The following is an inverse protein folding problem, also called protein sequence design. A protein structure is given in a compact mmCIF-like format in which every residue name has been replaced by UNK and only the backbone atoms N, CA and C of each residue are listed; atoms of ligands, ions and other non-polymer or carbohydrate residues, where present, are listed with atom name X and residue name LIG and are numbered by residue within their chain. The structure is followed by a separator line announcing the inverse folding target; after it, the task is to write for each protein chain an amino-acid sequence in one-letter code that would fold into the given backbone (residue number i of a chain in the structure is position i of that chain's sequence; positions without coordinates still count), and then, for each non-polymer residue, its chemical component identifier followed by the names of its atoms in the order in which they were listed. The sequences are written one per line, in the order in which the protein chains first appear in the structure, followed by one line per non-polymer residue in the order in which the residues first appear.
data_IF_000913491589
#
_entry.id   IF_000913491589
#
_cell.length_a   1.000
_cell.length_b   1.000
_cell.length_c   1.000
_cell.angle_alpha   90.00
_cell.angle_beta   90.00
_cell.angle_gamma   90.00
#
_symmetry.space_group_name_H-M   'P 1'
#
loop_
_entity.id
_entity.type
_entity.pdbx_description
1 polymer ?
#
# COMPACT_ATOMS: atom_id res chain seq x y z
N UNK A 1 15.95 -6.02 39.87
CA UNK A 1 15.23 -6.43 39.11
C UNK A 1 15.85 -6.11 37.73
N UNK A 2 16.18 -7.25 36.97
CA UNK A 2 16.77 -7.91 35.60
C UNK A 2 16.28 -6.23 34.39
N UNK A 3 16.83 -5.01 33.93
CA UNK A 3 16.12 -4.83 33.04
C UNK A 3 16.12 -5.58 31.23
N UNK A 4 15.64 -6.61 31.60
CA UNK A 4 15.82 -6.99 30.00
C UNK A 4 15.57 -6.30 28.50
N UNK A 5 16.36 -5.40 28.39
CA UNK A 5 15.95 -4.70 27.06
C UNK A 5 15.98 -5.17 26.05
N UNK A 6 14.43 -5.23 25.20
CA UNK A 6 13.96 -5.95 24.70
C UNK A 6 15.35 -5.92 22.84
N UNK A 7 15.17 -7.10 22.13
CA UNK A 7 16.20 -7.14 21.13
C UNK A 7 15.63 -6.26 19.93
N UNK A 8 16.69 -5.81 19.49
CA UNK A 8 16.63 -4.74 18.03
C UNK A 8 16.18 -5.83 16.83
N UNK A 9 14.91 -5.47 16.19
CA UNK A 9 14.71 -5.97 15.24
C UNK A 9 15.33 -5.01 13.97
N UNK A 10 16.46 -5.93 13.34
CA UNK A 10 17.07 -5.32 12.12
C UNK A 10 16.42 -5.10 10.93
N UNK A 11 15.68 -5.76 10.59
CA UNK A 11 14.76 -5.90 9.69
C UNK A 11 14.01 -4.69 9.06
N UNK A 12 13.89 -3.85 9.71
CA UNK A 12 13.48 -2.54 9.44
C UNK A 12 13.75 -1.55 9.52
N UNK A 13 15.42 -1.81 9.69
CA UNK A 13 16.50 -0.86 9.74
C UNK A 13 17.18 -0.19 8.96
N UNK A 14 16.89 1.13 8.29
CA UNK A 14 17.79 2.00 7.15
C UNK A 14 19.08 1.89 7.33
N UNK A 15 19.72 1.45 6.17
CA UNK A 15 21.17 1.55 6.21
C UNK A 15 21.88 2.90 7.13
N UNK A 16 21.57 4.17 6.86
CA UNK A 16 22.00 4.87 8.38
C UNK A 16 21.62 4.31 9.95
N UNK A 17 20.52 3.74 10.48
CA UNK A 17 19.95 3.16 11.46
C UNK A 17 20.65 2.34 11.51
N UNK A 18 20.66 1.09 10.80
CA UNK A 18 21.59 0.22 11.25
C UNK A 18 23.54 0.63 11.26
N UNK A 19 23.74 1.14 10.69
CA UNK A 19 25.28 1.04 10.82
C UNK A 19 25.73 2.21 12.20
N UNK A 20 24.32 2.73 13.10
CA UNK A 20 24.20 3.66 14.26
C UNK A 20 24.11 2.55 15.15
N UNK A 21 23.38 1.68 15.06
CA UNK A 21 23.07 0.24 15.39
C UNK A 21 24.75 -0.80 15.61
N UNK A 22 25.18 -0.78 14.77
CA UNK A 22 26.13 -1.14 14.91
C UNK A 22 27.29 -0.60 15.95
N UNK A 23 27.26 1.02 15.42
CA UNK A 23 28.50 2.02 16.27
C UNK A 23 27.95 1.52 17.91
N UNK A 24 26.49 1.90 18.15
CA UNK A 24 26.23 1.66 19.46
C UNK A 24 26.77 0.13 20.22
N UNK A 25 26.91 -1.21 19.95
CA UNK A 25 27.50 -1.94 20.02
C UNK A 25 28.80 -1.80 19.95
N UNK A 26 29.61 -1.16 19.79
CA UNK A 26 30.95 -1.19 19.55
C UNK A 26 31.92 -1.80 18.11
N UNK A 27 30.38 -1.98 17.03
CA UNK A 27 30.74 -2.64 15.67
C UNK A 27 31.84 -1.80 14.81
N UNK A 28 32.07 -1.92 13.83
CA UNK A 28 32.08 -0.62 12.81
C UNK A 28 31.39 -0.88 11.79
N UNK A 29 31.15 0.49 11.49
CA UNK A 29 30.13 0.76 10.35
C UNK A 29 29.38 -0.40 9.27
N UNK A 30 30.59 -0.31 8.49
CA UNK A 30 30.54 -1.58 7.30
C UNK A 30 30.07 -3.17 7.85
N UNK A 31 29.99 -3.37 8.52
CA UNK A 31 29.12 -4.48 9.44
C UNK A 31 27.89 -4.46 8.75
N UNK A 32 27.27 -3.04 8.98
CA UNK A 32 25.61 -3.13 8.48
C UNK A 32 25.46 -3.44 7.10
N UNK A 33 26.54 -3.28 6.10
CA UNK A 33 26.22 -3.76 4.79
C UNK A 33 26.63 -4.99 4.69
N UNK A 34 26.94 -6.19 4.96
CA UNK A 34 27.30 -7.38 5.29
C UNK A 34 25.81 -7.53 5.84
N UNK A 35 25.46 -7.39 6.91
CA UNK A 35 24.16 -8.09 7.62
C UNK A 35 22.58 -7.62 6.58
N UNK A 36 22.31 -6.28 6.09
CA UNK A 36 21.48 -6.00 5.38
C UNK A 36 21.69 -6.88 3.74
N UNK A 37 22.65 -7.03 2.99
CA UNK A 37 22.35 -8.26 2.45
C UNK A 37 22.14 -9.61 2.69
N UNK A 38 22.38 -9.80 3.72
CA UNK A 38 22.01 -11.15 4.20
C UNK A 38 20.45 -11.39 4.47
N UNK A 39 19.87 -10.20 5.12
CA UNK A 39 18.46 -10.08 5.69
C UNK A 39 17.46 -9.77 3.79
N UNK A 40 17.86 -8.98 3.30
CA UNK A 40 17.65 -8.37 2.13
C UNK A 40 17.44 -9.24 0.94
N UNK A 41 18.69 -9.23 0.76
CA UNK A 41 19.44 -10.26 -0.63
C UNK A 41 19.06 -11.86 -0.29
N UNK A 42 19.13 -12.51 0.42
CA UNK A 42 19.32 -14.12 0.99
C UNK A 42 18.07 -14.74 1.79
N UNK A 43 17.31 -13.33 2.26
CA UNK A 43 16.41 -14.31 3.31
C UNK A 43 16.49 -14.22 4.26
N UNK A 44 17.75 -14.16 5.09
CA UNK A 44 18.48 -15.20 6.64
C UNK A 44 17.90 -14.32 7.39
N UNK A 45 17.44 -14.79 8.47
CA UNK A 45 16.67 -14.85 9.30
C UNK A 45 17.90 -15.36 10.66
N UNK A 46 18.44 -16.06 10.90
CA UNK A 46 19.48 -16.33 11.42
C UNK A 46 20.62 -15.95 11.16
N UNK A 47 21.86 -14.98 12.30
CA UNK A 47 23.04 -14.90 12.77
C UNK A 47 23.99 -16.15 12.37
N UNK A 48 23.65 -16.98 12.56
CA UNK A 48 24.72 -18.55 12.58
C UNK A 48 24.81 -19.12 10.87
N UNK A 49 24.06 -18.33 10.09
CA UNK A 49 23.73 -18.80 8.47
C UNK A 49 24.80 -17.32 7.57
N UNK A 50 25.02 -16.40 8.75
CA UNK A 50 25.73 -15.22 8.01
C UNK A 50 27.57 -15.61 7.91
N UNK A 51 27.33 -16.07 7.15
CA UNK A 51 29.38 -17.08 6.93
C UNK A 51 30.38 -16.28 6.56
N UNK A 52 30.42 -14.79 6.84
CA UNK A 52 30.85 -13.52 6.39
C UNK A 52 31.10 -12.85 8.02
N UNK A 53 30.19 -13.09 8.49
CA UNK A 53 30.76 -12.81 10.34
C UNK A 53 31.53 -13.50 10.77
N UNK A 54 31.97 -13.30 11.39
CA UNK A 54 33.61 -13.75 13.13
C UNK A 54 32.33 -14.15 14.08
N UNK A 55 32.57 -15.63 14.46
CA UNK A 55 32.05 -16.03 15.67
C UNK A 55 31.31 -15.01 17.22
N UNK A 56 32.54 -13.98 17.48
CA UNK A 56 31.95 -13.30 18.39
C UNK A 56 31.08 -12.36 17.98
N UNK A 57 30.86 -11.57 16.61
CA UNK A 57 29.77 -11.12 16.34
C UNK A 57 28.52 -11.20 16.28
N UNK A 58 28.46 -12.86 15.78
CA UNK A 58 27.35 -13.59 15.07
C UNK A 58 26.72 -13.86 17.11
N UNK A 59 27.33 -14.01 18.40
CA UNK A 59 27.08 -14.01 19.66
C UNK A 59 26.75 -12.98 20.05
N UNK A 60 27.39 -12.07 19.59
CA UNK A 60 26.84 -10.35 20.06
C UNK A 60 25.46 -10.06 19.63
N UNK A 61 25.23 -10.48 18.24
CA UNK A 61 23.67 -9.97 17.36
C UNK A 61 22.94 -11.07 18.10
N UNK A 62 23.28 -12.10 18.56
CA UNK A 62 21.97 -12.80 18.95
C UNK A 62 21.60 -12.65 20.38
N UNK A 63 22.54 -11.99 21.33
CA UNK A 63 22.16 -11.20 22.35
C UNK A 63 21.51 -10.15 22.61
N UNK A 64 21.49 -9.08 21.66
CA UNK A 64 20.94 -7.76 21.32
C UNK A 64 19.96 -7.32 20.32
N UNK A 65 20.09 -8.51 19.42
CA UNK A 65 19.62 -8.29 18.37
C UNK A 65 18.82 -9.49 17.75
N UNK A 66 17.76 -9.36 16.56
CA UNK A 66 17.00 -10.24 15.81
C UNK A 66 16.47 -10.08 14.59
N UNK A 67 16.53 -10.71 13.33
CA UNK A 67 15.44 -10.64 12.65
C UNK A 67 14.63 -11.34 12.15
N UNK A 68 13.09 -10.83 12.63
CA UNK A 68 12.21 -11.08 12.62
C UNK A 68 11.53 -10.74 11.56
N UNK A 69 10.86 -11.41 10.68
CA UNK A 69 9.79 -11.22 9.98
C UNK A 69 8.59 -11.53 10.39
N UNK A 70 7.08 -10.84 9.49
CA UNK A 70 6.06 -11.13 10.24
C UNK A 70 5.27 -12.51 9.92
N UNK A 71 4.43 -12.92 10.93
CA UNK A 71 4.06 -14.19 10.70
C UNK A 71 3.08 -14.54 9.14
N UNK A 72 3.10 -15.38 8.52
CA UNK A 72 2.18 -15.12 7.28
C UNK A 72 1.14 -16.31 7.38
N UNK A 73 -0.07 -15.93 7.94
CA UNK A 73 -1.22 -17.18 8.22
C UNK A 73 -1.72 -17.86 7.07
N UNK A 74 -1.75 -17.27 6.38
CA UNK A 74 -2.16 -18.32 4.94
C UNK A 74 -1.72 -17.49 3.66
N UNK A 75 -1.57 -17.90 2.79
CA UNK A 75 -1.03 -17.88 1.09
C UNK A 75 -1.95 -18.39 -0.10
N UNK A 76 -2.64 -17.61 -0.41
CA UNK A 76 -3.64 -18.04 -1.70
C UNK A 76 -2.69 -17.52 -2.69
N UNK A 77 -3.42 -18.26 -3.98
CA UNK A 77 -2.48 -18.28 -5.27
C UNK A 77 -3.57 -18.20 -6.45
N UNK A 78 -4.06 -17.04 -7.40
CA UNK A 78 -5.10 -17.35 -8.13
C UNK A 78 -4.46 -18.20 -9.52
N UNK A 79 -5.51 -18.48 -10.15
CA UNK A 79 -5.16 -18.79 -11.46
C UNK A 79 -4.70 -18.08 -12.45
N UNK A 80 -4.80 -16.69 -12.26
CA UNK A 80 -3.84 -15.74 -13.14
C UNK A 80 -2.31 -15.51 -12.38
N UNK A 81 -2.54 -16.30 -11.75
CA UNK A 81 -0.66 -16.11 -11.04
C UNK A 81 -0.65 -14.99 -10.13
N UNK A 82 -1.70 -14.16 -9.49
CA UNK A 82 -1.43 -13.09 -8.32
C UNK A 82 -1.40 -14.24 -7.06
N UNK A 83 -0.54 -13.57 -6.18
CA UNK A 83 -0.21 -14.33 -4.94
C UNK A 83 -0.64 -13.19 -4.08
N UNK A 84 -1.76 -13.83 -3.04
CA UNK A 84 -2.42 -12.96 -1.69
C UNK A 84 -1.10 -13.72 -0.24
N UNK A 85 -0.67 -12.96 0.58
CA UNK A 85 -0.17 -13.33 2.36
C UNK A 85 -1.06 -12.75 2.89
N UNK A 86 -1.79 -13.26 3.86
CA UNK A 86 -2.18 -12.85 4.96
C UNK A 86 -1.12 -12.71 6.51
N UNK A 87 -0.71 -11.99 6.54
CA UNK A 87 0.08 -11.66 7.48
C UNK A 87 -0.21 -10.97 9.04
N UNK A 88 -0.32 -11.26 10.23
CA UNK A 88 -0.06 -11.20 11.49
C UNK A 88 0.64 -10.18 11.54
N UNK A 89 0.18 -8.93 12.22
CA UNK A 89 1.25 -7.84 12.79
C UNK A 89 1.37 -7.92 14.27
N UNK A 90 2.40 -7.37 14.93
CA UNK A 90 2.46 -6.90 16.57
C UNK A 90 0.86 -6.61 17.17
N UNK A 91 0.25 -5.78 16.50
CA UNK A 91 -1.18 -5.38 17.28
C UNK A 91 -2.31 -6.95 17.20
N UNK A 92 -1.72 -7.84 16.61
CA UNK A 92 -2.31 -9.19 16.94
C UNK A 92 -3.42 -9.36 16.03
N UNK A 93 -3.89 -8.30 15.07
CA UNK A 93 -4.60 -8.03 13.71
C UNK A 93 -3.70 -8.60 12.28
N UNK A 94 -4.47 -8.95 11.51
CA UNK A 94 -3.68 -9.51 9.86
C UNK A 94 -4.39 -8.17 8.64
N UNK A 95 -3.11 -8.36 8.40
CA UNK A 95 -2.90 -7.08 7.16
C UNK A 95 -2.39 -8.27 5.90
N UNK A 96 -3.18 -7.88 4.35
CA UNK A 96 -2.54 -7.95 3.21
C UNK A 96 -1.61 -7.78 2.22
N UNK A 97 -0.78 -8.48 1.55
CA UNK A 97 0.46 -8.71 0.76
C UNK A 97 -0.23 -9.04 -0.46
N UNK A 98 -0.11 -8.47 -1.51
CA UNK A 98 -0.48 -8.77 -3.21
C UNK A 98 0.76 -9.17 -4.15
N UNK A 99 1.25 -10.21 -4.42
CA UNK A 99 2.30 -9.95 -5.99
C UNK A 99 1.11 -10.05 -7.02
N UNK A 100 1.10 -9.13 -8.26
CA UNK A 100 0.94 -8.80 -9.30
C UNK A 100 1.99 -9.51 -10.45
N UNK A 101 1.77 -10.73 -11.03
CA UNK A 101 2.85 -11.23 -12.16
C UNK A 101 2.64 -10.20 -13.75
N UNK A 102 3.26 -10.30 -14.36
CA UNK A 102 2.83 -9.38 -15.68
C UNK A 102 4.27 -9.89 -16.37
N UNK A 103 3.65 -9.83 -17.76
CA UNK A 103 4.99 -11.00 -18.64
C UNK A 103 6.37 -10.84 -18.14
N UNK A 104 7.16 -9.32 -17.93
CA UNK A 104 8.44 -9.63 -17.73
C UNK A 104 8.49 -7.97 -16.29
N UNK A 105 7.33 -8.19 -15.15
CA UNK A 105 7.06 -7.38 -14.38
C UNK A 105 6.36 -7.81 -13.29
N UNK A 106 6.67 -8.36 -12.12
CA UNK A 106 6.26 -8.03 -10.75
C UNK A 106 5.76 -6.84 -9.76
N UNK A 107 4.36 -6.84 -9.82
CA UNK A 107 4.10 -5.54 -8.73
C UNK A 107 3.82 -6.31 -7.31
N UNK A 108 4.35 -5.66 -6.23
CA UNK A 108 4.22 -6.03 -4.74
C UNK A 108 3.01 -5.13 -4.38
N UNK A 109 2.18 -5.19 -3.76
CA UNK A 109 1.19 -4.12 -3.01
C UNK A 109 1.69 -4.66 -1.74
N UNK A 110 1.81 -3.55 -1.25
CA UNK A 110 2.39 -3.10 0.50
C UNK A 110 0.95 -2.63 1.39
N UNK A 111 0.78 -3.27 2.56
CA UNK A 111 0.14 -3.01 3.80
C UNK A 111 0.90 -1.66 4.07
N UNK A 112 0.44 -0.36 4.55
CA UNK A 112 1.10 0.60 5.47
C UNK A 112 0.49 0.45 7.12
N UNK A 113 -1.47 -0.08 7.20
CA UNK A 113 -1.47 -0.07 8.56
C UNK A 113 -2.43 -1.23 9.14
N UNK A 114 -2.90 -1.68 9.70
CA UNK A 114 -4.04 -2.48 9.76
C UNK A 114 -5.23 -1.71 9.93
N UNK A 115 -5.67 -1.66 8.86
CA UNK A 115 -7.13 -1.03 8.45
C UNK A 115 -6.80 0.45 7.81
N UNK A 116 -7.88 1.49 8.05
CA UNK A 116 -7.69 2.49 7.77
C UNK A 116 -8.31 3.81 8.45
N UNK A 117 -8.10 4.65 8.46
CA UNK A 117 -8.39 5.81 9.32
C UNK A 117 -9.47 6.84 8.20
N UNK A 118 -9.05 6.48 7.36
CA UNK A 118 -9.77 7.84 6.17
C UNK A 118 -11.44 7.22 5.84
N UNK A 119 -11.84 6.45 5.77
CA UNK A 119 -13.14 5.63 5.97
C UNK A 119 -13.85 6.56 4.02
N UNK A 120 -12.96 5.68 3.21
CA UNK A 120 -13.45 6.06 1.95
C UNK A 120 -14.29 5.20 2.03
N UNK A 121 -15.76 5.65 1.50
CA UNK A 121 -16.71 4.61 1.38
C UNK A 121 -16.74 3.43 0.47
N UNK A 122 -16.21 3.25 -0.67
CA UNK A 122 -15.84 2.53 -1.54
C UNK A 122 -14.60 1.21 -1.45
N UNK A 123 -14.18 1.47 -0.71
CA UNK A 123 -12.71 1.00 0.30
C UNK A 123 -13.14 -0.29 1.26
N UNK A 124 -12.87 -1.41 0.95
CA UNK A 124 -13.13 -2.34 2.48
C UNK A 124 -12.23 -2.50 3.96
N UNK A 125 -11.23 -1.80 3.54
CA UNK A 125 -10.49 -1.38 4.65
C UNK A 125 -10.76 -0.51 5.25
N UNK A 126 -11.59 0.67 4.58
CA UNK A 126 -12.08 1.64 5.08
C UNK A 126 -13.30 1.28 6.26
N UNK A 127 -13.77 0.37 5.96
CA UNK A 127 -15.33 -0.14 6.86
C UNK A 127 -15.05 -0.95 7.79
N UNK A 128 -13.76 -1.85 8.08
CA UNK A 128 -12.98 -2.40 9.21
C UNK A 128 -12.77 -1.67 10.29
N UNK A 129 -12.75 -0.23 9.91
CA UNK A 129 -12.16 0.58 11.02
C UNK A 129 -10.36 0.61 10.88
N UNK A 130 -9.79 1.21 12.40
CA UNK A 130 -8.06 1.20 12.40
C UNK A 130 -7.76 0.42 13.34
N UNK A 131 -6.80 -0.05 13.74
CA UNK A 131 -6.29 -0.58 14.99
C UNK A 131 -5.05 -0.02 14.90
N UNK A 132 -3.35 0.26 14.63
CA UNK A 132 -2.49 0.56 14.63
C UNK A 132 -1.39 0.63 13.06
N UNK A 133 -0.76 1.83 12.76
CA UNK A 133 0.14 1.93 12.41
C UNK A 133 1.15 0.63 12.31
N UNK A 134 1.81 0.07 11.24
CA UNK A 134 2.55 -0.81 11.02
C UNK A 134 4.07 -0.70 11.55
N UNK A 135 5.12 -1.15 11.79
CA UNK A 135 5.87 -0.47 12.30
C UNK A 135 7.08 -0.93 10.68
N UNK A 136 8.04 -0.01 10.79
CA UNK A 136 9.01 -0.36 9.18
C UNK A 136 9.46 -1.57 9.07
N UNK A 137 9.94 -2.57 10.19
CA UNK A 137 9.74 -3.87 10.14
C UNK A 137 8.11 -5.10 9.30
N UNK A 138 7.26 -4.68 9.90
CA UNK A 138 6.08 -5.03 9.23
C UNK A 138 6.07 -4.57 7.87
N UNK A 139 6.28 -3.58 7.14
CA UNK A 139 6.29 -2.75 6.36
C UNK A 139 7.11 -3.43 5.61
N UNK A 140 8.38 -3.02 5.44
CA UNK A 140 9.17 -4.41 4.53
C UNK A 140 9.40 -6.21 4.72
N UNK A 141 8.35 -5.88 5.81
CA UNK A 141 8.33 -7.49 5.93
C UNK A 141 8.01 -8.16 5.04
N UNK A 142 6.74 -7.65 4.31
CA UNK A 142 5.76 -7.84 3.20
C UNK A 142 6.65 -8.10 2.02
N UNK A 143 7.62 -7.61 1.86
CA UNK A 143 8.77 -7.75 0.86
C UNK A 143 9.82 -8.50 1.00
N UNK A 144 9.73 -8.78 2.54
CA UNK A 144 11.13 -10.10 2.48
C UNK A 144 10.29 -11.01 2.53
N UNK A 145 9.01 -11.60 2.92
CA UNK A 145 8.35 -12.64 3.09
C UNK A 145 8.18 -12.91 1.49
N UNK A 146 7.53 -12.18 0.40
CA UNK A 146 7.47 -12.04 -0.38
C UNK A 146 8.84 -12.75 -1.43
N UNK A 147 9.85 -11.91 -1.13
CA UNK A 147 10.47 -12.19 -2.05
C UNK A 147 11.40 -13.30 -1.69
N UNK A 148 11.21 -13.92 0.02
CA UNK A 148 11.80 -15.36 0.26
C UNK A 148 11.10 -16.60 -0.44
N UNK A 149 9.64 -16.33 -0.58
CA UNK A 149 8.52 -16.75 -1.23
C UNK A 149 9.34 -17.56 -2.39
N UNK A 150 10.03 -16.56 -3.50
CA UNK A 150 10.44 -16.94 -4.94
C UNK A 150 12.08 -17.38 -4.96
N UNK A 151 12.41 -17.79 -3.90
CA UNK A 151 14.03 -18.20 -3.46
C UNK A 151 14.78 -17.54 -4.29
N UNK A 152 14.67 -16.31 -4.52
CA UNK A 152 15.29 -15.27 -5.56
C UNK A 152 16.52 -15.03 -4.80
N UNK A 153 17.85 -15.58 -5.57
CA UNK A 153 19.02 -14.74 -5.40
C UNK A 153 19.40 -14.17 -5.94
N UNK A 154 20.07 -12.41 -5.70
CA UNK A 154 20.34 -11.30 -6.00
C UNK A 154 21.14 -11.81 -7.25
N UNK A 155 22.13 -12.58 -8.18
CA UNK A 155 22.92 -12.35 -8.40
C UNK A 155 22.74 -13.06 -10.12
N UNK A 156 21.63 -14.05 -10.02
CA UNK A 156 21.69 -15.23 -11.27
C UNK A 156 20.19 -15.19 -11.86
N UNK A 157 19.56 -14.47 -11.11
CA UNK A 157 18.15 -14.70 -11.60
C UNK A 157 17.19 -13.56 -12.24
N UNK A 158 16.16 -13.00 -13.23
CA UNK A 158 15.21 -12.16 -12.84
C UNK A 158 14.51 -11.79 -11.92
N UNK A 159 14.98 -10.76 -10.87
CA UNK A 159 13.70 -10.64 -9.91
C UNK A 159 12.44 -10.47 -9.85
N UNK A 160 11.72 -11.23 -9.06
CA UNK A 160 10.40 -11.39 -9.47
C UNK A 160 9.46 -10.43 -8.86
N UNK A 161 10.64 -9.80 -8.10
CA UNK A 161 9.46 -8.21 -7.11
C UNK A 161 10.67 -6.77 -8.06
N UNK A 162 9.73 -6.54 -9.38
CA UNK A 162 10.53 -5.62 -9.53
C UNK A 162 9.78 -4.09 -9.42
N UNK A 163 8.58 -4.21 -8.86
CA UNK A 163 7.75 -3.04 -8.98
C UNK A 163 6.90 -3.01 -6.77
N UNK A 164 7.08 -1.95 -6.36
CA UNK A 164 6.33 -1.92 -5.11
C UNK A 164 5.44 -1.23 -5.21
N UNK A 165 3.87 -1.21 -4.99
CA UNK A 165 2.96 0.03 -4.65
C UNK A 165 2.44 -0.01 -2.99
N UNK A 166 2.63 0.97 -2.37
CA UNK A 166 1.58 1.02 -1.00
C UNK A 166 0.40 1.44 -1.52
N UNK A 167 0.06 0.49 -2.35
CA UNK A 167 -2.03 0.55 -2.00
C UNK A 167 -2.30 -0.91 -1.62
N UNK A 168 -2.13 -1.29 -0.43
CA UNK A 168 -2.62 -2.30 0.31
C UNK A 168 -3.70 -1.56 1.51
N UNK A 169 -3.57 -2.34 2.12
CA UNK A 169 -4.58 -1.26 3.48
C UNK A 169 -3.99 -0.14 4.37
N UNK A 170 -4.05 0.88 4.37
CA UNK A 170 -3.91 1.77 5.19
C UNK A 170 -4.01 3.18 4.17
N UNK A 171 -3.33 4.59 4.99
CA UNK A 171 -3.18 5.60 4.46
C UNK A 171 -1.77 5.86 4.67
N UNK A 172 -0.63 5.55 3.49
CA UNK A 172 0.86 5.64 3.68
C UNK A 172 1.18 6.76 4.65
N UNK A 173 0.59 8.02 4.31
CA UNK A 173 1.07 9.21 4.81
C UNK A 173 0.44 9.27 6.12
N UNK A 174 0.19 9.25 6.55
CA UNK A 174 -0.46 8.39 8.14
C UNK A 174 0.20 8.03 8.89
N UNK A 175 1.31 6.78 8.15
CA UNK A 175 2.64 5.82 9.34
C UNK A 175 3.77 6.62 8.55
N UNK A 176 3.80 7.62 8.45
CA UNK A 176 5.32 8.00 7.44
C UNK A 176 6.34 7.67 7.69
N UNK A 177 6.87 8.04 8.76
CA UNK A 177 7.97 7.33 9.35
C UNK A 177 8.54 5.81 9.06
N UNK A 178 7.73 5.25 9.62
CA UNK A 178 7.87 3.83 9.19
C UNK A 178 7.86 3.48 7.63
N UNK A 179 7.14 3.96 6.67
CA UNK A 179 6.60 3.97 5.24
C UNK A 179 7.78 4.26 4.81
N UNK A 180 8.57 5.84 5.14
CA UNK A 180 9.78 6.65 4.37
C UNK A 180 10.74 5.22 4.73
N UNK A 181 11.11 4.80 6.08
CA UNK A 181 12.30 4.04 6.08
C UNK A 181 12.45 2.73 5.26
N UNK A 182 10.67 1.70 5.31
CA UNK A 182 10.78 0.95 4.16
C UNK A 182 10.89 1.45 2.77
N UNK A 183 10.46 2.33 2.43
CA UNK A 183 10.70 2.67 1.32
C UNK A 183 12.04 2.85 0.56
N UNK A 184 12.88 3.63 1.80
CA UNK A 184 14.53 3.67 1.59
C UNK A 184 14.88 2.03 0.96
N UNK A 185 14.31 1.32 2.27
CA UNK A 185 15.33 0.07 2.36
C UNK A 185 14.90 -0.88 1.00
N UNK A 186 13.65 -0.44 0.11
CA UNK A 186 13.27 -0.90 -0.74
C UNK A 186 14.27 -0.52 -2.54
N UNK A 187 14.56 0.58 -2.01
CA UNK A 187 15.36 1.67 -2.81
C UNK A 187 16.83 1.07 -2.99
N UNK A 188 17.35 1.05 -1.57
CA UNK A 188 19.30 0.44 -1.64
C UNK A 188 19.32 -0.61 -1.99
N UNK A 189 20.47 -0.48 -2.42
CA UNK A 189 21.35 -1.46 -3.09
C UNK A 189 22.15 -2.64 -2.41
N UNK A 190 21.93 -2.49 -0.62
CA UNK A 190 22.20 -3.26 -0.07
C UNK A 190 20.76 -3.71 0.33
N UNK A 191 19.41 -3.28 0.24
CA UNK A 191 18.14 -4.09 0.61
C UNK A 191 17.81 -4.46 -0.85
N UNK A 192 16.93 -4.01 -1.42
CA UNK A 192 15.81 -4.62 -2.94
C UNK A 192 16.55 -4.25 -4.17
N UNK A 193 17.39 -2.41 -4.10
CA UNK A 193 17.75 -1.88 -5.37
C UNK A 193 16.64 -1.51 -6.06
N UNK A 194 15.31 -1.74 -5.86
CA UNK A 194 14.41 -1.09 -6.60
C UNK A 194 14.30 0.29 -7.06
N UNK A 195 14.16 0.23 -8.34
CA UNK A 195 14.22 1.57 -9.27
C UNK A 195 13.46 2.81 -8.23
N UNK A 196 13.46 3.55 -7.94
CA UNK A 196 12.74 5.10 -7.60
C UNK A 196 11.32 5.28 -8.39
N UNK A 197 11.22 4.79 -9.19
CA UNK A 197 10.39 4.91 -10.58
C UNK A 197 9.25 3.36 -10.10
N UNK A 198 9.53 2.84 -9.78
CA UNK A 198 9.26 1.46 -9.63
C UNK A 198 8.57 1.47 -8.03
N UNK A 199 9.13 2.14 -7.47
CA UNK A 199 8.24 2.63 -5.84
C UNK A 199 7.69 3.68 -5.75
N UNK A 200 6.29 3.00 -5.85
CA UNK A 200 4.91 3.94 -6.05
C UNK A 200 4.25 4.09 -4.76
N UNK A 201 4.61 5.52 -4.13
CA UNK A 201 3.05 6.01 -2.65
C UNK A 201 1.88 6.04 -3.67
N UNK A 202 0.84 5.62 -3.00
CA UNK A 202 -0.20 6.19 -3.30
C UNK A 202 -1.06 6.91 -2.03
N UNK A 203 -1.77 8.09 -2.41
CA UNK A 203 -2.74 8.56 -1.00
C UNK A 203 -3.58 8.95 -1.41
N UNK A 204 -4.68 9.34 -0.55
CA UNK A 204 -5.92 9.59 -0.41
C UNK A 204 -5.56 11.49 -0.08
N UNK A 205 -4.62 11.62 -0.34
CA UNK A 205 -4.59 13.70 -0.06
C UNK A 205 -4.34 13.77 1.47
N UNK A 206 -3.10 13.41 2.03
CA UNK A 206 -2.87 14.53 3.52
C UNK A 206 -2.14 15.19 3.03
N UNK A 207 -2.12 16.29 3.08
CA UNK A 207 -1.68 17.14 2.01
C UNK A 207 -0.07 18.21 3.05
N UNK A 208 -0.62 18.15 3.98
CA UNK A 208 1.06 18.57 5.02
C UNK A 208 1.87 17.42 4.80
N UNK A 209 1.52 16.04 4.65
CA UNK A 209 2.44 14.86 4.44
C UNK A 209 3.01 14.66 3.12
N UNK A 210 2.21 15.57 1.97
CA UNK A 210 2.41 15.48 1.10
C UNK A 210 4.09 16.13 0.68
N UNK A 211 4.13 17.14 1.36
CA UNK A 211 5.05 18.43 1.80
C UNK A 211 5.93 17.79 2.17
N UNK A 212 5.73 16.90 3.28
CA UNK A 212 6.85 16.66 4.48
C UNK A 212 7.76 15.19 3.55
N UNK A 213 7.09 14.81 2.61
CA UNK A 213 7.61 13.06 1.65
C UNK A 213 8.58 14.17 0.69
N UNK A 214 8.60 15.30 0.47
CA UNK A 214 9.63 15.66 -0.72
C UNK A 214 10.90 16.06 -0.14
N UNK A 215 11.06 16.16 1.20
CA UNK A 215 12.16 16.33 1.94
C UNK A 215 13.24 14.99 2.34
N UNK A 216 12.24 14.13 1.99
CA UNK A 216 12.46 12.51 2.90
C UNK A 216 12.76 11.69 1.72
N UNK A 217 12.10 11.56 0.74
CA UNK A 217 12.41 10.30 -0.30
C UNK A 217 11.41 10.79 -1.67
N UNK A 218 12.57 9.91 -2.96
CA UNK A 218 11.77 10.62 -4.22
C UNK A 218 11.01 9.66 -4.86
N UNK A 219 9.95 9.17 -4.63
CA UNK A 219 8.87 7.93 -4.83
C UNK A 219 8.16 8.27 -5.85
N UNK A 220 7.69 7.51 -7.19
CA UNK A 220 6.30 7.33 -7.68
C UNK A 220 5.50 7.82 -7.15
N UNK A 221 4.70 9.31 -7.21
CA UNK A 221 3.39 9.60 -6.53
C UNK A 221 2.30 8.94 -7.19
N UNK A 222 1.21 8.30 -6.51
CA UNK A 222 -0.44 8.33 -7.32
C UNK A 222 -1.19 8.73 -6.18
N UNK A 223 -2.01 9.74 -6.85
CA UNK A 223 -3.27 10.23 -6.15
C UNK A 223 -4.73 9.42 -6.22
N UNK A 224 -4.80 8.93 -5.30
CA UNK A 224 -6.26 8.59 -5.31
C UNK A 224 -7.72 9.26 -4.91
N UNK A 225 -8.06 10.21 -6.63
CA UNK A 225 -8.66 11.46 -6.73
C UNK A 225 -10.06 10.64 -6.07
N UNK A 226 -10.66 9.60 -7.01
CA UNK A 226 -11.90 9.17 -7.46
C UNK A 226 -12.71 10.34 -7.57
N UNK A 227 -13.04 11.86 -7.61
CA UNK A 227 -14.08 12.32 -8.13
C UNK A 227 -13.54 13.58 -8.47
N UNK A 228 -14.23 14.09 -9.39
CA UNK A 228 -14.17 15.17 -10.30
C UNK A 228 -14.25 16.78 -9.55
N UNK A 229 -14.80 16.70 -8.40
CA UNK A 229 -15.62 17.93 -7.72
C UNK A 229 -15.32 17.43 -6.38
N UNK A 230 -15.46 18.72 -5.79
CA UNK A 230 -15.32 18.80 -4.21
C UNK A 230 -16.64 18.57 -3.33
N UNK A 231 -17.66 18.43 -3.56
CA UNK A 231 -18.94 18.10 -3.62
C UNK A 231 -19.06 16.78 -3.11
N UNK A 232 -19.04 15.75 -4.86
CA UNK A 232 -18.80 14.16 -4.85
C UNK A 232 -17.59 13.48 -4.34
N UNK A 233 -16.64 14.17 -3.89
CA UNK A 233 -14.81 13.99 -3.26
C UNK A 233 -15.36 14.22 -1.81
N UNK A 234 -15.80 14.97 -1.13
CA UNK A 234 -16.25 15.01 0.32
C UNK A 234 -17.34 13.66 0.61
N UNK A 235 -18.43 12.69 -0.09
CA UNK A 235 -19.08 11.79 0.50
C UNK A 235 -18.13 10.17 -0.30
N UNK A 236 -17.46 10.64 -1.29
CA UNK A 236 -16.50 9.31 -1.35
C UNK A 236 -14.96 9.48 -0.55
N UNK A 237 -14.77 10.22 -0.60
CA UNK A 237 -12.97 10.23 0.34
C UNK A 237 -13.41 11.75 1.04
N UNK A 238 -13.55 11.20 2.48
CA UNK A 238 -13.92 12.22 3.54
C UNK A 238 -13.20 13.27 3.72
N UNK A 239 -11.90 12.94 3.56
CA UNK A 239 -10.62 13.65 4.14
C UNK A 239 -10.61 14.58 3.05
N UNK A 240 -11.18 15.03 2.25
CA UNK A 240 -11.29 16.11 0.89
C UNK A 240 -12.12 17.25 2.10
N UNK A 241 -12.54 17.11 2.73
CA UNK A 241 -13.53 18.17 3.34
C UNK A 241 -12.30 19.40 4.16
N UNK A 242 -10.89 18.27 4.68
CA UNK A 242 -9.90 19.01 5.45
C UNK A 242 -9.12 19.68 4.26
N UNK A 243 -8.51 18.59 3.17
CA UNK A 243 -7.83 19.13 2.13
C UNK A 243 -8.84 19.31 0.92
N UNK A 244 -9.23 20.51 0.37
CA UNK A 244 -10.44 19.93 -1.05
C UNK A 244 -9.14 19.87 -2.13
N UNK A 245 -9.62 19.54 -3.53
CA UNK A 245 -9.14 19.28 -4.21
C UNK A 245 -7.66 20.82 -4.73
N UNK A 246 -8.32 22.12 -4.62
CA UNK A 246 -7.09 22.84 -5.22
C UNK A 246 -6.22 22.58 -4.60
N UNK A 247 -6.23 22.61 -3.11
CA UNK A 247 -5.02 22.66 -2.39
C UNK A 247 -4.55 20.91 -2.12
N UNK A 248 -5.07 20.06 -2.85
CA UNK A 248 -4.25 18.87 -2.69
C UNK A 248 -3.77 18.49 -3.90
N UNK A 249 -4.25 19.40 -5.44
CA UNK A 249 -3.70 19.12 -6.48
C UNK A 249 -2.51 20.32 -6.57
N UNK A 250 -2.42 21.12 -6.06
CA UNK A 250 -1.13 22.18 -5.61
C UNK A 250 0.01 20.91 -4.70
N UNK A 251 -0.75 20.54 -4.13
CA UNK A 251 1.13 20.16 -3.15
C UNK A 251 1.39 19.03 -3.77
N UNK A 252 0.45 17.96 -4.68
CA UNK A 252 0.97 17.08 -5.81
C UNK A 252 1.81 17.80 -6.80
N UNK A 253 1.39 19.20 -7.24
CA UNK A 253 2.56 19.53 -8.46
C UNK A 253 3.73 20.00 -7.81
N UNK A 254 3.66 20.89 -6.49
CA UNK A 254 4.82 20.95 -5.84
C UNK A 254 5.82 20.17 -5.14
N UNK A 255 5.38 18.81 -4.82
CA UNK A 255 5.73 17.40 -4.86
C UNK A 255 6.25 16.74 -6.05
N UNK A 256 5.58 16.21 -7.23
CA UNK A 256 6.30 16.38 -8.27
C UNK A 256 6.93 17.21 -9.36
N UNK A 257 7.29 18.42 -8.84
CA UNK A 257 8.06 19.44 -9.34
C UNK A 257 9.69 19.47 -9.04
N UNK A 258 9.85 19.17 -8.29
CA UNK A 258 10.81 18.73 -7.01
C UNK A 258 11.96 17.62 -7.97
N UNK A 259 10.71 16.48 -8.44
CA UNK A 259 10.95 15.38 -9.24
C UNK A 259 11.99 15.44 -10.58
N UNK A 260 12.77 15.03 -11.00
CA UNK A 260 12.95 15.06 -12.26
C UNK A 260 11.97 15.08 -13.41
N UNK A 261 12.32 15.92 -14.74
CA UNK A 261 11.16 16.21 -15.95
C UNK A 261 10.26 14.98 -16.37
N UNK A 262 10.81 14.30 -16.22
CA UNK A 262 9.68 12.88 -17.16
C UNK A 262 9.30 12.68 -15.97
N UNK A 263 8.76 12.79 -14.25
CA UNK A 263 8.15 12.24 -13.65
C UNK A 263 6.68 13.39 -13.59
N UNK A 264 5.68 12.33 -13.62
CA UNK A 264 4.13 12.98 -13.48
C UNK A 264 3.73 12.23 -12.79
N UNK A 265 2.21 13.16 -11.90
CA UNK A 265 1.25 12.41 -11.35
C UNK A 265 0.76 11.14 -11.71
N UNK A 266 0.77 10.07 -10.96
CA UNK A 266 -0.93 9.14 -11.13
C UNK A 266 -2.12 9.29 -11.00
N UNK A 267 -3.23 9.33 -11.24
CA UNK A 267 -4.41 9.60 -10.86
C UNK A 267 -4.77 8.54 -10.82
N UNK A 268 -4.94 7.61 -9.58
CA UNK A 268 -5.90 6.76 -9.16
C UNK A 268 -7.84 7.06 -9.31
N UNK A 269 -8.52 6.78 -10.29
CA UNK A 269 -10.33 7.16 -10.19
C UNK A 269 -10.70 6.02 -10.52
N UNK A 270 -11.31 5.70 -9.15
CA UNK A 270 -12.44 4.24 -9.59
C UNK A 270 -13.79 4.50 -9.83
N UNK A 271 -14.09 3.65 -10.75
CA UNK A 271 -15.56 3.83 -11.64
C UNK A 271 -16.32 3.29 -10.48
N UNK A 272 -17.28 4.17 -9.68
CA UNK A 272 -18.54 3.40 -9.76
C UNK A 272 -19.79 3.47 -10.14
N UNK A 273 -20.38 3.47 -10.55
CA UNK A 273 -21.71 2.76 -11.47
C UNK A 273 -22.65 4.04 -11.02
N UNK A 274 -23.34 4.98 -11.94
CA UNK A 274 -24.13 5.63 -11.76
C UNK A 274 -23.76 6.46 -10.49
N UNK A 275 -22.56 6.31 -10.29
CA UNK A 275 -21.99 7.62 -8.99
C UNK A 275 -20.80 8.78 -9.77
N UNK A 276 -20.25 8.38 -10.57
CA UNK A 276 -19.05 8.68 -10.79
C UNK A 276 -18.36 8.66 -12.16
N UNK A 277 -19.14 8.01 -12.85
CA UNK A 277 -18.33 7.39 -14.36
C UNK A 277 -19.44 7.57 -15.38
N UNK A 278 -20.24 8.56 -15.09
CA UNK A 278 -21.43 9.52 -16.83
C UNK A 278 -20.14 10.19 -17.09
N UNK A 279 -20.59 10.61 -18.16
CA UNK A 279 -19.65 11.95 -19.19
C UNK A 279 -19.51 13.13 -18.61
N UNK A 280 -20.11 13.82 -17.95
CA UNK A 280 -20.45 14.92 -17.01
C UNK A 280 -19.40 15.08 -16.26
N UNK A 281 -19.14 13.68 -15.38
CA UNK A 281 -17.83 13.54 -14.53
C UNK A 281 -16.42 13.73 -15.25
N UNK A 282 -16.65 12.90 -16.33
CA UNK A 282 -15.01 13.40 -17.28
C UNK A 282 -14.72 14.73 -17.81
N UNK A 283 -16.11 15.01 -18.23
CA UNK A 283 -15.74 16.54 -18.56
C UNK A 283 -15.18 17.61 -17.14
N UNK A 284 -15.87 17.17 -15.77
CA UNK A 284 -15.22 18.14 -15.42
C UNK A 284 -13.80 17.61 -14.82
N UNK A 285 -13.72 16.15 -14.63
CA UNK A 285 -12.21 15.53 -15.15
C UNK A 285 -11.12 16.02 -15.53
N UNK A 286 -11.75 16.25 -16.63
CA UNK A 286 -10.51 17.03 -18.12
C UNK A 286 -10.77 18.54 -17.16
N UNK A 287 -11.59 19.50 -16.69
CA UNK A 287 -11.39 20.50 -16.48
C UNK A 287 -10.32 20.60 -15.10
N UNK A 288 -10.79 19.96 -14.12
CA UNK A 288 -9.82 20.03 -13.22
C UNK A 288 -8.46 19.46 -13.01
N UNK A 289 -8.11 18.66 -14.22
CA UNK A 289 -6.60 18.16 -14.54
C UNK A 289 -6.04 18.90 -15.76
N UNK A 290 -6.80 19.43 -16.13
CA UNK A 290 -6.16 20.71 -17.73
C UNK A 290 -4.53 20.74 -17.13
N UNK A 291 -4.56 21.69 -16.16
CA UNK A 291 -3.07 21.89 -15.90
C UNK A 291 -2.07 21.00 -14.97
N UNK A 292 -2.75 19.99 -14.83
CA UNK A 292 -1.86 19.10 -14.19
C UNK A 292 -1.47 17.79 -14.77
N UNK A 293 -0.14 18.23 -14.94
CA UNK A 293 0.93 17.00 -15.99
C UNK A 293 0.57 15.26 -15.03
N UNK A 294 0.20 14.64 -15.56
CA UNK A 294 -0.59 13.52 -14.83
C UNK A 294 -0.84 12.10 -16.40
N UNK A 295 -0.93 10.85 -15.94
CA UNK A 295 -1.62 9.67 -16.55
C UNK A 295 -2.80 9.43 -15.72
N UNK A 296 -3.40 8.91 -16.15
CA UNK A 296 -4.86 8.71 -15.35
C UNK A 296 -5.06 7.30 -15.62
N UNK A 297 -5.28 6.28 -14.13
CA UNK A 297 -5.54 4.49 -13.96
C UNK A 297 -7.16 4.78 -13.82
N UNK A 298 -7.87 4.30 -14.75
CA UNK A 298 -9.42 4.04 -14.61
C UNK A 298 -9.67 2.88 -13.94
N UNK A 299 -9.66 2.73 -12.21
CA UNK A 299 -10.04 1.48 -11.77
C UNK A 299 -11.50 0.93 -11.93
N UNK A 300 -12.06 0.14 -12.87
CA UNK A 300 -13.70 -0.49 -12.45
C UNK A 300 -13.82 -1.11 -11.27
N UNK A 301 -14.83 -0.55 -10.90
CA UNK A 301 -15.09 -1.03 -9.22
C UNK A 301 -14.79 -2.95 -9.13
N UNK A 302 -14.24 -2.98 -8.20
CA UNK A 302 -14.67 -4.49 -7.32
C UNK A 302 -15.07 -4.57 -6.30
N UNK A 303 -16.66 -5.10 -6.77
CA UNK A 303 -17.28 -5.55 -5.44
C UNK A 303 -17.06 -5.89 -4.75
N UNK A 304 -17.95 -5.57 -3.15
CA UNK A 304 -17.42 -6.33 -1.78
C UNK A 304 -18.51 -5.99 -1.47
N UNK A 305 -19.12 -6.91 -0.14
CA UNK A 305 -20.08 -7.45 0.59
C UNK A 305 -21.06 -6.25 1.38
N UNK A 306 -21.54 -5.64 1.13
CA UNK A 306 -21.99 -4.63 1.47
C UNK A 306 -21.31 -3.21 1.42
N UNK A 307 -20.90 -2.92 0.20
CA UNK A 307 -20.42 -1.98 -0.26
C UNK A 307 -20.73 -0.24 -0.93
N UNK A 308 -22.54 -0.84 -0.95
CA UNK A 308 -23.44 0.19 -1.48
C UNK A 308 -22.89 0.71 -3.16
N UNK A 309 -21.80 -0.12 -3.64
CA UNK A 309 -21.42 0.78 -4.81
C UNK A 309 -21.76 -1.24 -6.13
N UNK A 310 -21.89 -0.90 -7.21
CA UNK A 310 -21.49 -1.54 -8.41
C UNK A 310 -20.35 -1.47 -9.55
N UNK A 311 -19.86 -1.96 -9.64
CA UNK A 311 -19.44 -2.06 -10.92
C UNK A 311 -20.12 -1.60 -12.61
N UNK A 312 -19.82 -0.66 -13.03
CA UNK A 312 -20.14 -0.10 -14.35
C UNK A 312 -20.10 -1.00 -15.58
N UNK A 313 -20.59 -0.92 -16.52
CA UNK A 313 -20.54 -1.61 -17.33
C UNK A 313 -19.42 -1.26 -18.39
N UNK A 314 -18.52 -2.13 -18.88
CA UNK A 314 -17.61 -2.00 -20.05
C UNK A 314 -17.79 -0.99 -21.07
N UNK A 315 -19.24 -0.61 -21.77
CA UNK A 315 -19.40 0.39 -22.40
C UNK A 315 -19.00 1.92 -21.56
N UNK A 316 -19.54 1.97 -20.54
CA UNK A 316 -19.64 3.53 -19.50
C UNK A 316 -17.92 3.44 -19.28
N UNK A 317 -17.10 2.89 -18.54
CA UNK A 317 -15.44 2.54 -18.74
C UNK A 317 -14.89 2.72 -20.02
N UNK A 318 -15.50 2.26 -21.21
CA UNK A 318 -14.49 2.76 -22.63
C UNK A 318 -14.89 4.03 -22.98
N UNK A 319 -16.27 4.44 -22.54
CA UNK A 319 -16.98 5.85 -23.16
C UNK A 319 -15.92 6.96 -22.27
N UNK A 320 -16.22 6.94 -21.01
CA UNK A 320 -15.48 7.43 -19.92
C UNK A 320 -13.55 7.85 -20.41
N UNK A 321 -12.91 6.38 -20.57
CA UNK A 321 -12.33 6.60 -21.36
C UNK A 321 -11.58 7.37 -22.23
N UNK A 322 -12.35 6.96 -23.93
CA UNK A 322 -12.50 8.17 -24.79
C UNK A 322 -12.45 9.97 -24.48
N UNK A 323 -13.77 9.99 -23.41
CA UNK A 323 -13.71 11.50 -23.63
C UNK A 323 -11.92 11.72 -22.95
N UNK A 324 -11.55 11.60 -21.90
CA UNK A 324 -10.35 11.61 -21.28
C UNK A 324 -9.16 12.10 -21.99
N UNK A 325 -8.76 10.40 -23.44
CA UNK A 325 -8.38 10.30 -24.41
C UNK A 325 -8.39 11.16 -25.35
N UNK A 326 -9.68 11.61 -25.77
CA UNK A 326 -10.01 13.09 -26.59
C UNK A 326 -9.33 14.09 -26.34
N UNK A 327 -9.55 14.64 -24.95
CA UNK A 327 -8.58 15.70 -24.36
C UNK A 327 -7.35 15.76 -23.97
N UNK A 328 -6.60 14.42 -24.93
CA UNK A 328 -5.11 14.51 -24.59
C UNK A 328 -4.38 13.43 -23.28
N UNK A 329 -5.48 13.09 -22.43
CA UNK A 329 -4.46 12.47 -21.35
C UNK A 329 -4.44 11.25 -21.88
N UNK A 330 -3.28 10.40 -21.16
CA UNK A 330 -2.64 9.08 -21.23
C UNK A 330 -3.39 8.46 -20.38
N UNK A 331 -4.69 7.35 -20.40
CA UNK A 331 -5.42 6.83 -20.07
C UNK A 331 -5.38 5.59 -20.23
N UNK A 332 -5.33 4.97 -18.92
CA UNK A 332 -5.40 3.03 -19.05
C UNK A 332 -6.67 2.71 -18.02
N UNK A 333 -7.03 1.81 -18.47
CA UNK A 333 -8.12 0.75 -17.32
C UNK A 333 -7.16 -0.23 -16.97
N UNK A 334 -7.27 -0.28 -15.70
CA UNK A 334 -6.55 -1.78 -14.78
C UNK A 334 -7.25 -2.84 -14.92
N UNK A 335 -6.74 -3.71 -15.40
CA UNK A 335 -7.38 -5.19 -15.34
C UNK A 335 -7.38 -5.53 -14.22
N UNK A 336 -8.57 -6.09 -13.67
CA UNK A 336 -9.05 -7.40 -12.19
C UNK A 336 -8.06 -8.00 -12.76
N UNK A 337 -7.42 -8.20 -11.30
CA UNK A 337 -6.31 -9.52 -10.58
C UNK A 337 -6.79 -9.94 -9.40
N UNK A 338 -6.52 -11.31 -9.67
CA UNK A 338 -6.74 -11.99 -8.18
C UNK A 338 -7.94 -12.05 -7.31
N UNK A 339 -9.16 -11.61 -8.31
CA UNK A 339 -10.44 -11.58 -7.67
C UNK A 339 -10.94 -12.85 -7.15
N UNK A 340 -10.79 -13.86 -7.60
CA UNK A 340 -11.25 -15.09 -7.39
C UNK A 340 -10.80 -15.84 -5.91
N UNK A 341 -9.37 -14.25 -5.26
CA UNK A 341 -8.96 -15.26 -4.05
C UNK A 341 -8.87 -13.52 -3.41
N UNK A 342 -10.06 -12.74 -3.49
CA UNK A 342 -10.64 -11.43 -3.03
C UNK A 342 -8.88 -10.57 -2.74
N UNK A 343 -7.83 -10.81 -3.73
CA UNK A 343 -7.02 -9.59 -3.79
C UNK A 343 -6.86 -8.82 -4.66
N UNK A 344 -8.39 -8.06 -5.39
CA UNK A 344 -8.06 -6.89 -6.20
C UNK A 344 -7.80 -5.68 -5.61
N UNK A 345 -7.77 -4.60 -6.22
CA UNK A 345 -7.92 -3.34 -5.25
C UNK A 345 -9.06 -3.12 -4.34
N UNK A 346 -8.96 -2.36 -3.28
CA UNK A 346 -9.97 -2.28 -2.32
C UNK A 346 -10.58 -3.53 -1.99
N UNK A 347 -10.80 -4.77 -2.26
CA UNK A 347 -11.15 -5.99 -1.59
C UNK A 347 -10.65 -6.36 -0.30
N UNK A 348 -9.33 -6.14 -0.26
CA UNK A 348 -8.58 -6.08 1.11
C UNK A 348 -9.36 -6.13 2.33
N UNK A 349 -9.67 -7.17 2.78
CA UNK A 349 -10.33 -7.46 4.39
C UNK A 349 -9.01 -7.46 5.29
N UNK A 350 -8.28 -8.98 4.69
CA UNK A 350 -7.87 -9.25 6.44
C UNK A 350 -8.22 -9.15 7.55
N UNK A 351 -7.58 -9.13 9.02
CA UNK A 351 -8.42 -9.79 10.30
C UNK A 351 -7.98 -8.40 10.84
N UNK A 352 -8.68 -7.04 11.33
CA UNK A 352 -8.45 -5.90 11.89
C UNK A 352 -9.46 -5.98 13.35
N UNK A 353 -8.62 -5.95 14.25
CA UNK A 353 -9.02 -5.77 15.37
C UNK A 353 -9.25 -4.47 15.85
N UNK A 354 -10.85 -3.72 15.52
CA UNK A 354 -11.30 -2.63 14.99
C UNK A 354 -10.68 -1.47 16.64
N UNK A 355 -10.55 -0.73 16.85
CA UNK A 355 -10.75 0.24 18.00
C UNK A 355 -11.30 1.66 17.75
N UNK A 356 -11.47 1.63 16.51
CA UNK A 356 -12.44 2.98 16.32
C UNK A 356 -14.44 2.62 16.40
N UNK A 357 -14.61 1.58 16.79
CA UNK A 357 -15.88 1.16 16.76
C UNK A 357 -16.84 1.17 15.16
N UNK A 358 -16.33 1.11 14.53
CA UNK A 358 -17.05 1.19 13.28
C UNK A 358 -17.30 0.12 12.42
N UNK A 359 -16.60 -0.91 12.74
CA UNK A 359 -17.18 -2.34 12.25
C UNK A 359 -18.34 -2.85 12.93
N UNK A 360 -18.48 -2.30 14.33
CA UNK A 360 -19.38 -2.65 14.92
C UNK A 360 -20.99 -1.74 14.74
N UNK A 361 -20.51 -0.34 13.98
CA UNK A 361 -21.74 0.34 14.11
C UNK A 361 -22.30 0.16 12.24
N UNK A 362 -21.26 -0.46 11.52
CA UNK A 362 -21.96 -1.33 10.00
C UNK A 362 -22.54 -2.56 10.22
N UNK A 363 -21.87 -3.49 11.27
CA UNK A 363 -22.95 -4.47 11.89
C UNK A 363 -24.09 -3.91 12.65
N UNK A 364 -23.98 -2.87 13.36
CA UNK A 364 -25.31 -2.85 13.88
C UNK A 364 -26.49 -2.35 12.53
N UNK A 365 -26.07 -1.09 11.75
CA UNK A 365 -26.94 -0.87 10.50
C UNK A 365 -27.35 -2.34 9.95
N UNK A 366 -26.44 -2.91 9.77
CA UNK A 366 -26.87 -4.32 9.09
C UNK A 366 -27.80 -5.19 9.58
N UNK A 367 -27.63 -5.48 11.41
CA UNK A 367 -29.12 -6.14 11.29
C UNK A 367 -30.50 -5.29 11.30
N UNK A 368 -30.26 -3.76 11.77
CA UNK A 368 -31.56 -2.83 11.48
C UNK A 368 -31.88 -3.08 9.62
N UNK A 369 -31.06 -3.30 8.71
CA UNK A 369 -31.82 -3.39 7.68
C UNK A 369 -32.01 -5.21 7.26
N UNK A 370 -31.62 -5.79 7.87
CA UNK A 370 -31.68 -7.02 7.47
C UNK A 370 -33.52 -7.68 8.52
N UNK A 371 -33.58 -6.71 9.48
CA UNK A 371 -34.90 -6.91 10.18
C UNK A 371 -35.59 -6.30 9.61
N UNK A 372 -35.35 -5.08 8.92
CA UNK A 372 -36.39 -3.88 7.87
C UNK A 372 -37.09 -5.09 7.05
N UNK A 373 -35.83 -5.71 5.73
CA UNK A 373 -36.04 -6.64 4.49
C UNK A 373 -36.72 -7.63 5.02
N UNK A 374 -36.22 -8.35 6.32
CA UNK A 374 -37.42 -9.60 6.96
C UNK A 374 -38.93 -9.21 6.95
N UNK A 375 -38.89 -7.59 7.37
CA UNK A 375 -40.47 -7.27 7.84
C UNK A 375 -40.93 -7.46 6.57
N UNK A 376 -40.70 -6.37 5.71
CA UNK A 376 -41.04 -6.32 4.48
C UNK A 376 -41.31 -7.31 3.85
N UNK A 377 -40.80 -8.50 3.61
CA UNK A 377 -40.86 -9.96 3.07
C UNK A 377 -42.31 -11.04 3.77
N UNK A 378 -43.24 -11.18 4.20
CA UNK A 378 -44.29 -11.37 4.53
C UNK A 378 -45.60 -10.68 3.80
N UNK A 379 -46.03 -10.97 2.60
CA UNK A 379 -46.65 -11.01 1.57
C UNK A 379 -46.37 -11.35 0.36
N UNK A 380 -46.31 -12.44 -0.05
CA UNK A 380 -46.39 -13.08 -1.23
C UNK A 380 -47.51 -14.48 -1.44
N UNK A 381 -49.11 -14.28 -1.02
CA UNK A 381 -49.61 -15.51 -1.48
C UNK A 381 -49.94 -15.63 -2.97
#
# INVERSE_FOLDING_TARGET
MSNTVGKTNLLGLTQPQMEQFFESIGEKRFRAGQVMKWIHHFGVDDFDAMSNLGKALREKLKACAEVRGPEVVSEDISADGTRKWVIRVASGSCVETVYIPQDKRGTLCVSSQAGCALDCSFCSTGKQGFNSNLTAAEVIGQVWVANKSFGTVPAKIDRAITNVVMMGMGEPLLNFDNVVAAMQIMMDDLGYGISKRKVTLSTSGVVPMIEELAKHVDVSLALSLHAPNDALRNELVPINRKYPLAMLLDACQRYISQLGEKRVLTIEYTLLKDVNDQPEHAVQMIELLRNVPCKINLIPFNPFPHSGYERPSKNAVRRFQELLQQAGFNVTVRTTRGDDIDAACGQLVGKVMDRTRRSERYIAVRQLNNENDAALGVRQN
#
